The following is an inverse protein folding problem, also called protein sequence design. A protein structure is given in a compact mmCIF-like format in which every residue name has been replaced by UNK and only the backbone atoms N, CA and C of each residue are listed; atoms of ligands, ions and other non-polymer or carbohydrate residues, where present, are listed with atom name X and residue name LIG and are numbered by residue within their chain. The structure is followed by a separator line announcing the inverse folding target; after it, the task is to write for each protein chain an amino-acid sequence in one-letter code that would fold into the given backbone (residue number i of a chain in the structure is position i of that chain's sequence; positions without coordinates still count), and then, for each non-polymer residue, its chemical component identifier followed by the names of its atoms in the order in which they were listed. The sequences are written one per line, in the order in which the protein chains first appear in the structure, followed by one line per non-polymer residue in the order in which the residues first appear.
data_IF_521467872067
#
_entry.id   IF_521467872067
#
_cell.length_a   1.000
_cell.length_b   1.000
_cell.length_c   1.000
_cell.angle_alpha   90.00
_cell.angle_beta   90.00
_cell.angle_gamma   90.00
#
_symmetry.space_group_name_H-M   'P 1'
#
loop_
_entity.id
_entity.type
_entity.pdbx_description
1 polymer ?
#
# COMPACT_ATOMS: atom_id res chain seq x y z
N UNK A 1 -3.54 -3.11 25.93
CA UNK A 1 -3.91 -3.97 25.02
C UNK A 1 -4.36 -2.05 24.15
N UNK A 2 -3.56 -2.18 23.10
CA UNK A 2 -3.68 -0.79 22.45
C UNK A 2 -5.03 -1.10 21.07
N UNK A 3 -6.03 -0.43 21.29
CA UNK A 3 -6.99 -0.61 20.31
C UNK A 3 -6.35 -0.33 18.78
N UNK A 4 -6.67 -0.96 17.95
CA UNK A 4 -6.69 -0.76 16.69
C UNK A 4 -6.81 1.24 16.61
N UNK A 5 -6.15 2.13 16.27
CA UNK A 5 -6.91 3.09 15.94
C UNK A 5 -7.03 3.83 14.23
N UNK A 6 -7.65 4.55 14.13
CA UNK A 6 -7.87 4.82 12.72
C UNK A 6 -6.29 5.66 11.95
N UNK A 7 -6.05 4.92 11.07
CA UNK A 7 -4.57 5.27 10.53
C UNK A 7 -3.37 4.63 11.33
N UNK A 8 -3.31 3.86 11.75
CA UNK A 8 -2.23 2.46 12.24
C UNK A 8 -2.24 1.41 11.04
N UNK A 9 -3.14 1.45 10.03
CA UNK A 9 -3.13 0.39 9.44
C UNK A 9 -2.63 1.36 7.80
N UNK A 10 -1.49 0.37 7.21
CA UNK A 10 -1.01 1.08 6.14
C UNK A 10 -1.84 0.85 5.15
N UNK A 11 -1.94 1.86 3.96
CA UNK A 11 -3.56 2.11 3.03
C UNK A 11 -2.01 1.53 1.94
N UNK A 12 -2.51 0.31 1.21
CA UNK A 12 -2.63 -0.23 -0.17
C UNK A 12 -2.46 1.04 -1.37
N UNK A 13 -1.75 1.65 -2.01
CA UNK A 13 -1.89 2.35 -3.21
C UNK A 13 -1.69 1.48 -4.56
N UNK A 14 -2.33 1.26 -5.34
CA UNK A 14 -2.42 0.27 -6.32
C UNK A 14 -2.94 0.99 -7.87
N UNK A 15 -1.63 1.06 -8.61
CA UNK A 15 -1.97 1.66 -9.92
C UNK A 15 -2.26 0.64 -11.01
N UNK A 16 -3.56 0.80 -11.28
CA UNK A 16 -3.67 -0.49 -12.68
C UNK A 16 -4.07 0.65 -14.06
N UNK A 17 -3.87 1.89 -13.63
CA UNK A 17 -3.98 2.31 -15.06
C UNK A 17 -3.22 2.19 -16.47
N UNK A 18 -3.35 2.55 -17.58
CA UNK A 18 -2.54 1.83 -19.03
C UNK A 18 -1.88 2.27 -19.04
N UNK A 19 -1.36 2.00 -20.29
CA UNK A 19 0.28 3.10 -20.90
C UNK A 19 0.96 3.51 -20.31
N UNK A 20 1.17 2.47 -19.41
CA UNK A 20 2.75 2.96 -18.28
C UNK A 20 2.17 4.11 -17.87
N UNK A 21 1.32 4.76 -17.16
CA UNK A 21 0.77 5.90 -16.68
C UNK A 21 1.14 5.94 -15.30
N UNK A 22 2.20 6.27 -14.93
CA UNK A 22 2.81 6.65 -13.38
C UNK A 22 1.62 7.47 -12.27
N UNK A 23 1.31 7.62 -11.52
CA UNK A 23 0.64 8.12 -10.56
C UNK A 23 1.78 8.58 -9.82
N UNK A 24 1.35 10.14 -9.76
CA UNK A 24 2.12 10.78 -8.46
C UNK A 24 1.07 11.39 -7.33
N UNK A 25 1.83 11.22 -6.27
CA UNK A 25 1.39 11.44 -4.72
C UNK A 25 1.97 12.20 -3.51
N UNK A 26 1.16 13.10 -2.75
CA UNK A 26 2.18 13.19 -1.88
C UNK A 26 0.95 13.70 -0.49
N UNK A 27 1.16 14.05 0.74
CA UNK A 27 0.34 14.03 1.23
C UNK A 27 0.34 15.87 1.34
N UNK A 28 -0.96 15.98 1.57
CA UNK A 28 -1.56 17.54 1.96
C UNK A 28 -0.88 18.34 2.73
N UNK A 29 0.00 19.83 2.47
CA UNK A 29 0.85 20.04 2.93
C UNK A 29 2.27 19.57 2.35
N UNK A 30 2.97 18.78 2.34
CA UNK A 30 3.91 18.21 1.69
C UNK A 30 4.25 18.36 0.31
N UNK A 31 4.33 19.39 -0.18
CA UNK A 31 4.47 19.21 -1.96
C UNK A 31 5.74 19.12 -1.90
N UNK A 32 6.91 19.13 -1.31
CA UNK A 32 8.66 18.90 -1.51
C UNK A 32 8.48 17.07 -1.58
N UNK A 33 7.53 16.01 -1.08
CA UNK A 33 7.73 15.51 -0.97
C UNK A 33 6.99 14.56 -1.71
N UNK A 34 7.42 14.64 -3.03
CA UNK A 34 6.60 13.84 -4.25
C UNK A 34 6.84 12.00 -4.53
N UNK A 35 6.28 11.50 -4.15
CA UNK A 35 6.06 9.83 -4.67
C UNK A 35 5.77 10.08 -5.88
N UNK A 36 6.27 8.51 -6.91
CA UNK A 36 5.93 8.07 -8.03
C UNK A 36 5.27 6.50 -7.56
N UNK A 37 4.42 6.34 -8.20
CA UNK A 37 3.65 5.02 -8.53
C UNK A 37 3.71 4.38 -9.87
N UNK A 38 4.38 3.95 -10.09
CA UNK A 38 4.59 3.68 -11.67
C UNK A 38 3.07 2.62 -11.80
N UNK A 39 2.96 2.47 -13.24
CA UNK A 39 2.04 1.55 -13.90
C UNK A 39 2.11 0.08 -13.35
N UNK A 40 0.95 -0.98 -13.16
CA UNK A 40 1.16 -2.35 -12.51
C UNK A 40 1.62 -2.30 -11.05
N UNK A 41 2.14 -1.36 -10.74
CA UNK A 41 2.92 -1.54 -9.05
C UNK A 41 1.68 -0.89 -8.05
N UNK A 42 2.34 -2.05 -7.15
CA UNK A 42 1.41 -1.73 -5.78
C UNK A 42 2.18 -1.41 -4.56
N UNK A 43 2.03 -0.41 -3.48
CA UNK A 43 2.91 0.37 -2.20
C UNK A 43 2.39 -0.16 -1.13
N UNK A 44 2.85 -0.43 0.17
CA UNK A 44 2.26 -0.01 1.64
C UNK A 44 2.40 1.57 1.23
N UNK A 45 1.37 2.50 1.92
CA UNK A 45 1.84 3.72 2.18
C UNK A 45 1.35 4.49 3.68
N UNK A 46 2.45 5.15 4.34
CA UNK A 46 2.14 5.54 5.74
C UNK A 46 2.38 6.95 5.28
N UNK A 47 1.25 7.72 6.26
CA UNK A 47 1.93 9.12 5.66
C UNK A 47 3.43 9.75 6.00
N UNK A 48 3.69 10.62 5.16
CA UNK A 48 4.97 11.07 5.55
C UNK A 48 5.40 11.72 7.05
N UNK A 49 3.61 12.66 7.57
CA UNK A 49 4.26 13.40 8.76
C UNK A 49 2.75 13.12 9.23
N UNK A 50 2.89 12.59 10.58
CA UNK A 50 2.05 12.06 11.16
C UNK A 50 1.23 13.18 11.50
N UNK A 51 1.53 14.35 11.66
CA UNK A 51 0.95 15.65 12.56
C UNK A 51 0.74 16.25 11.32
N UNK A 52 0.71 16.01 9.93
CA UNK A 52 0.04 17.19 8.52
C UNK A 52 -1.30 16.11 8.35
N UNK A 53 -1.74 17.26 7.53
CA UNK A 53 -3.07 16.80 7.20
C UNK A 53 -3.09 15.47 6.49
N UNK A 54 -4.03 14.41 6.94
CA UNK A 54 -3.89 12.96 6.40
C UNK A 54 -5.05 13.01 5.12
N UNK A 55 -4.57 13.29 4.27
CA UNK A 55 -5.38 14.05 2.90
C UNK A 55 -3.95 13.69 1.77
N UNK A 56 -4.51 12.19 1.06
CA UNK A 56 -3.48 12.02 -0.24
C UNK A 56 -3.69 13.20 -1.37
N UNK A 57 -2.55 13.55 -1.69
CA UNK A 57 -3.11 14.88 -3.03
C UNK A 57 -2.32 13.63 -4.36
N UNK A 58 -3.17 13.72 -5.21
CA UNK A 58 -2.50 12.59 -6.20
C UNK A 58 -2.96 13.44 -8.05
N UNK A 59 -1.87 13.17 -8.84
CA UNK A 59 -2.16 13.72 -10.30
C UNK A 59 -1.58 12.75 -11.13
N UNK A 60 -2.03 12.43 -12.33
CA UNK A 60 -1.19 11.63 -13.11
C UNK A 60 -0.10 12.88 -14.42
N UNK A 61 -0.47 13.69 -14.50
CA UNK A 61 0.48 14.54 -15.34
C UNK A 61 0.54 16.08 -14.35
N UNK A 62 1.89 17.27 -14.87
CA UNK A 62 2.04 18.10 -14.43
C UNK A 62 0.57 18.83 -14.13
N UNK A 63 0.17 18.70 -15.82
CA UNK A 63 -1.22 19.98 -15.81
C UNK A 63 -2.20 19.01 -15.37
N UNK A 64 -2.60 18.40 -14.93
CA UNK A 64 -3.74 18.03 -14.67
C UNK A 64 -4.23 18.58 -13.51
N UNK A 65 -5.49 18.43 -12.90
CA UNK A 65 -6.06 19.04 -11.57
C UNK A 65 -5.56 18.23 -10.87
N UNK A 66 -5.43 18.47 -9.55
CA UNK A 66 -4.85 17.76 -8.28
C UNK A 66 -6.21 17.11 -7.62
N UNK A 67 -6.44 16.23 -7.97
CA UNK A 67 -7.26 15.33 -6.81
C UNK A 67 -6.42 15.28 -5.58
N UNK A 68 -7.69 14.89 -4.63
CA UNK A 68 -7.29 14.61 -3.68
C UNK A 68 -8.56 13.04 -2.53
N UNK A 69 -7.73 12.30 -1.93
CA UNK A 69 -8.26 11.40 -0.77
C UNK A 69 -8.01 11.57 0.64
N UNK A 70 -8.83 10.91 1.47
CA UNK A 70 -8.85 10.99 2.91
C UNK A 70 -8.34 10.07 3.57
N UNK A 71 -8.64 8.86 2.21
CA UNK A 71 -8.50 7.44 2.86
C UNK A 71 -9.45 6.89 3.98
N UNK A 72 -10.53 7.20 4.39
CA UNK A 72 -11.51 7.29 5.59
C UNK A 72 -12.39 6.43 4.94
N UNK A 73 -13.08 6.74 4.29
CA UNK A 73 -13.95 6.05 3.54
C UNK A 73 -14.00 5.25 2.26
N UNK A 74 -15.37 4.59 1.71
CA UNK A 74 -14.84 3.56 1.25
C UNK A 74 -15.93 5.01 -0.28
N UNK A 75 -15.16 5.35 -1.37
CA UNK A 75 -15.21 6.28 -2.66
C UNK A 75 -15.29 5.78 -3.86
N UNK A 76 -15.69 6.31 -4.61
CA UNK A 76 -15.16 5.93 -6.06
C UNK A 76 -15.66 7.38 -6.77
N UNK A 77 -14.66 7.77 -7.49
CA UNK A 77 -14.45 9.16 -8.05
C UNK A 77 -13.71 8.96 -9.33
N UNK A 78 -13.96 9.37 -10.22
CA UNK A 78 -14.00 9.75 -11.77
C UNK A 78 -13.17 10.41 -12.48
N UNK A 79 -11.75 10.63 -13.03
CA UNK A 79 -10.89 11.32 -13.21
C UNK A 79 -10.75 10.90 -15.18
N UNK A 80 -9.67 11.72 -15.15
CA UNK A 80 -9.01 12.04 -16.62
C UNK A 80 -7.89 11.76 -16.46
N UNK A 81 -7.44 10.70 -17.59
CA UNK A 81 -6.21 10.72 -18.07
C UNK A 81 -6.08 10.29 -19.40
N UNK A 82 -5.29 11.44 -20.10
CA UNK A 82 -4.66 11.66 -21.54
C UNK A 82 -6.51 11.47 -21.93
N UNK A 83 -7.34 12.52 -21.50
CA UNK A 83 -8.64 12.18 -22.29
C UNK A 83 -9.45 11.26 -21.89
N UNK A 84 -8.57 9.85 -21.38
CA UNK A 84 -9.68 8.50 -21.20
C UNK A 84 -9.84 8.84 -20.00
N UNK A 85 -11.13 8.12 -19.59
CA UNK A 85 -11.80 8.06 -18.15
C UNK A 85 -11.29 7.09 -17.46
N UNK A 86 -11.08 7.53 -15.90
CA UNK A 86 -10.61 6.70 -15.05
C UNK A 86 -11.05 6.80 -13.87
N UNK A 87 -10.82 6.02 -13.25
CA UNK A 87 -11.79 5.78 -11.62
C UNK A 87 -10.51 5.80 -10.20
N UNK A 88 -10.74 6.30 -9.41
CA UNK A 88 -10.21 6.45 -8.20
C UNK A 88 -11.41 5.70 -7.10
N UNK A 89 -10.58 4.25 -7.07
CA UNK A 89 -11.70 3.78 -5.83
C UNK A 89 -11.14 3.17 -4.53
N UNK A 90 -11.92 4.02 -3.39
CA UNK A 90 -10.80 3.93 -2.38
C UNK A 90 -12.14 2.54 -1.31
N UNK A 91 -11.71 1.45 -0.94
CA UNK A 91 -12.49 0.33 -0.56
C UNK A 91 -11.53 -0.25 0.93
N UNK A 92 -11.98 -1.13 1.41
CA UNK A 92 -11.50 -2.19 2.85
C UNK A 92 -11.51 -3.31 1.82
N UNK A 93 -10.32 -3.95 1.68
CA UNK A 93 -10.33 -5.35 1.41
C UNK A 93 -9.39 -6.39 2.88
N UNK A 94 -9.94 -7.12 2.90
CA UNK A 94 -9.63 -7.46 4.38
C UNK A 94 -8.84 -7.17 5.76
N UNK A 95 -9.48 -5.97 6.36
CA UNK A 95 -9.23 -4.79 6.72
C UNK A 95 -8.26 -3.82 6.40
N UNK A 96 -7.22 -4.02 5.24
CA UNK A 96 -6.57 -2.86 4.68
C UNK A 96 -7.38 -2.06 4.05
N UNK A 97 -7.27 -0.54 3.96
CA UNK A 97 -7.74 0.26 3.02
C UNK A 97 -6.90 0.26 1.51
N UNK A 98 -7.69 -0.04 0.50
CA UNK A 98 -6.84 0.00 -0.75
C UNK A 98 -7.24 1.41 -1.53
N UNK A 99 -6.09 1.93 -2.13
CA UNK A 99 -6.88 3.31 -2.93
C UNK A 99 -6.24 2.72 -4.83
N UNK A 100 -7.04 2.22 -5.27
CA UNK A 100 -6.93 1.62 -6.11
C UNK A 100 -7.39 3.03 -7.70
N UNK A 101 -6.37 2.80 -8.50
CA UNK A 101 -6.21 3.92 -10.07
C UNK A 101 -6.75 2.78 -11.13
N UNK A 102 -7.40 2.68 -11.93
CA UNK A 102 -8.11 2.30 -12.73
C UNK A 102 -8.84 2.58 -13.80
N UNK A 103 -8.06 2.52 -15.28
CA UNK A 103 -9.40 2.87 -16.17
C UNK A 103 -10.49 1.68 -16.99
N UNK A 104 -10.37 0.53 -16.50
CA UNK A 104 -11.28 -0.77 -16.46
C UNK A 104 -12.39 -0.23 -15.69
N UNK A 105 -13.78 0.14 -16.04
CA UNK A 105 -14.79 0.52 -14.99
C UNK A 105 -15.09 -1.16 -14.97
N UNK A 106 -15.39 -2.04 -15.18
CA UNK A 106 -15.62 -3.37 -14.55
C UNK A 106 -14.74 -3.56 -13.49
N UNK A 107 -13.27 -3.58 -13.40
CA UNK A 107 -12.56 -3.56 -12.01
C UNK A 107 -13.05 -2.69 -11.16
N UNK A 108 -13.55 -1.28 -12.00
CA UNK A 108 -13.74 -0.08 -10.30
C UNK A 108 -15.25 -0.69 -10.12
N UNK A 109 -15.70 -1.13 -11.04
CA UNK A 109 -17.32 -1.62 -10.51
C UNK A 109 -17.01 -2.93 -9.16
N UNK A 110 -16.14 -3.73 -9.65
CA UNK A 110 -15.66 -4.85 -8.71
C UNK A 110 -15.38 -4.48 -7.49
N UNK A 111 -14.00 -3.54 -7.88
CA UNK A 111 -13.77 -3.26 -6.30
C UNK A 111 -14.91 -2.66 -5.41
N UNK A 112 -15.64 -1.97 -5.78
CA UNK A 112 -16.60 -1.17 -4.93
C UNK A 112 -17.63 -2.22 -4.80
N UNK A 113 -17.86 -3.43 -5.41
CA UNK A 113 -18.57 -4.38 -4.54
C UNK A 113 -18.32 -5.56 -4.00
N UNK A 114 -17.02 -5.44 -4.06
CA UNK A 114 -15.96 -6.21 -2.99
C UNK A 114 -15.58 -5.70 -1.83
N UNK A 115 -16.28 -4.42 -1.60
CA UNK A 115 -16.28 -4.01 -0.22
C UNK A 115 -18.15 -4.63 0.52
N UNK A 116 -18.69 -4.92 -0.21
CA UNK A 116 -20.13 -5.37 -0.17
C UNK A 116 -20.10 -6.20 0.18
N UNK A 117 -19.13 -7.57 -0.46
CA UNK A 117 -19.25 -9.01 -0.55
C UNK A 117 -18.30 -9.51 0.69
N UNK A 118 -18.49 -9.75 1.99
CA UNK A 118 -17.54 -10.39 2.85
C UNK A 118 -17.51 -12.00 2.32
N UNK A 119 -16.20 -12.33 1.85
CA UNK A 119 -15.76 -13.74 1.36
C UNK A 119 -15.22 -14.64 2.36
N UNK A 120 -15.97 -15.17 3.16
CA UNK A 120 -15.64 -16.51 4.09
C UNK A 120 -14.43 -16.43 5.49
N UNK A 121 -14.87 -16.32 6.27
CA UNK A 121 -13.73 -16.59 7.31
C UNK A 121 -13.03 -18.27 7.25
N UNK A 122 -11.67 -18.14 6.61
CA UNK A 122 -10.97 -18.67 7.34
C UNK A 122 -9.42 -18.47 7.84
N UNK A 123 -9.93 -18.57 9.16
CA UNK A 123 -7.90 -17.87 9.89
C UNK A 123 -6.79 -19.05 9.80
N UNK A 124 -5.87 -18.26 9.18
CA UNK A 124 -4.95 -18.89 9.52
C UNK A 124 -3.64 -17.87 9.99
N UNK A 125 -3.32 -18.65 11.75
CA UNK A 125 -3.16 -17.99 12.82
C UNK A 125 -1.51 -18.14 12.58
N UNK A 126 -1.17 -17.29 12.44
CA UNK A 126 0.70 -17.17 12.01
C UNK A 126 1.10 -16.85 14.01
N UNK A 127 1.80 -17.17 14.95
CA UNK A 127 2.13 -16.68 15.80
C UNK A 127 3.54 -16.19 15.94
N UNK A 128 4.11 -15.29 15.84
CA UNK A 128 5.25 -14.71 16.08
C UNK A 128 5.27 -14.21 17.38
N UNK A 129 6.17 -14.83 18.24
CA UNK A 129 6.30 -14.43 19.90
C UNK A 129 6.61 -13.14 20.15
N UNK A 130 8.43 -12.80 19.07
CA UNK A 130 8.75 -11.61 19.52
C UNK A 130 9.94 -11.35 17.64
N UNK A 131 10.16 -10.58 17.44
CA UNK A 131 11.03 -10.09 15.78
C UNK A 131 12.15 -8.64 16.67
N UNK A 132 12.96 -9.41 16.25
CA UNK A 132 14.09 -8.10 16.54
C UNK A 132 15.01 -7.64 15.55
N UNK A 133 15.40 -6.32 15.67
CA UNK A 133 15.86 -5.37 14.37
C UNK A 133 17.07 -5.11 15.46
N UNK A 134 18.59 -5.60 15.09
CA UNK A 134 19.75 -4.95 15.56
C UNK A 134 20.31 -4.00 14.35
N UNK A 135 20.59 -2.87 15.10
CA UNK A 135 21.24 -1.88 14.48
C UNK A 135 23.36 -1.84 15.11
N UNK A 136 23.74 -2.56 14.25
CA UNK A 136 25.40 -2.57 14.50
C UNK A 136 26.43 -1.83 13.74
N UNK A 137 27.34 -1.77 14.44
CA UNK A 137 28.51 -0.95 14.12
C UNK A 137 29.55 -2.08 13.73
N UNK A 138 29.97 -2.01 12.74
CA UNK A 138 30.50 -3.55 11.96
C UNK A 138 32.40 -2.85 12.32
N UNK A 139 32.86 -1.75 12.57
CA UNK A 139 33.68 -1.22 12.92
C UNK A 139 34.22 -1.29 14.42
N UNK A 140 33.04 -0.68 15.43
CA UNK A 140 33.53 -1.27 16.50
C UNK A 140 33.02 -2.92 17.26
N UNK A 141 32.48 -3.61 16.55
CA UNK A 141 31.48 -4.48 16.50
C UNK A 141 30.75 -4.26 17.73
N UNK A 142 30.05 -3.40 18.07
CA UNK A 142 28.89 -3.17 19.19
C UNK A 142 27.73 -2.42 18.26
N UNK A 143 26.40 -2.87 19.47
CA UNK A 143 24.87 -2.91 18.70
C UNK A 143 25.03 -1.30 19.53
N UNK A 144 24.34 -0.50 18.89
CA UNK A 144 24.15 0.63 18.42
C UNK A 144 22.52 1.02 19.25
N UNK A 145 21.79 0.29 18.46
CA UNK A 145 20.62 0.39 18.98
C UNK A 145 19.53 -1.34 18.54
N UNK A 146 18.68 -1.42 19.68
CA UNK A 146 18.16 -2.64 19.43
C UNK A 146 16.20 -2.22 19.33
N UNK A 147 15.77 -2.58 18.87
CA UNK A 147 14.20 -2.77 18.55
C UNK A 147 13.22 -4.10 18.56
N UNK A 148 12.59 -4.45 19.57
CA UNK A 148 12.03 -5.73 19.44
C UNK A 148 10.51 -5.47 19.41
N UNK A 149 9.72 -5.80 18.18
CA UNK A 149 8.32 -6.10 18.50
C UNK A 149 8.03 -7.27 19.10
N UNK A 150 7.59 -7.38 20.24
CA UNK A 150 7.20 -8.35 21.07
C UNK A 150 5.49 -8.33 21.08
N UNK A 151 5.20 -9.75 20.31
CA UNK A 151 3.88 -10.13 19.89
C UNK A 151 3.61 -9.68 18.39
N UNK A 152 3.42 -10.47 17.70
CA UNK A 152 3.24 -10.22 16.14
C UNK A 152 2.07 -11.26 16.07
N UNK A 153 0.94 -11.06 16.45
CA UNK A 153 -0.09 -12.01 16.06
C UNK A 153 -1.01 -11.53 14.90
N UNK A 154 -0.53 -11.97 13.68
CA UNK A 154 -1.03 -11.41 12.28
C UNK A 154 -1.60 -12.79 11.98
N UNK A 155 -3.30 -12.52 11.60
CA UNK A 155 -4.07 -13.44 10.59
C UNK A 155 -3.53 -12.89 9.08
N UNK A 156 -2.50 -13.76 8.63
CA UNK A 156 -1.75 -13.54 7.40
C UNK A 156 -2.72 -14.38 6.46
N UNK A 157 -3.59 -13.65 5.57
CA UNK A 157 -4.51 -15.08 4.60
C UNK A 157 -3.41 -15.57 3.51
N UNK A 158 -2.77 -16.07 3.29
CA UNK A 158 -2.00 -16.91 2.33
C UNK A 158 -2.91 -16.74 1.00
N UNK A 159 -4.64 -16.62 1.32
CA UNK A 159 -5.80 -16.52 -0.15
C UNK A 159 -5.69 -15.06 -0.93
N UNK A 160 -5.44 -14.31 -0.31
CA UNK A 160 -5.59 -12.92 0.01
C UNK A 160 -4.51 -12.53 -1.74
N UNK A 161 -3.62 -13.25 -1.86
CA UNK A 161 -2.52 -13.06 -3.22
C UNK A 161 -3.72 -13.53 -4.51
N UNK A 162 -4.24 -14.61 -4.43
CA UNK A 162 -5.01 -14.97 -5.77
C UNK A 162 -6.26 -14.57 -6.18
N UNK A 163 -6.64 -13.62 -4.75
CA UNK A 163 -8.26 -12.93 -5.73
C UNK A 163 -7.59 -11.61 -5.77
N UNK A 164 -6.90 -11.05 -5.59
CA UNK A 164 -6.10 -10.28 -5.70
C UNK A 164 -6.02 -10.12 -6.99
N UNK A 165 -4.66 -10.88 -7.01
CA UNK A 165 -4.56 -11.28 -8.70
C UNK A 165 -5.81 -11.68 -9.31
N UNK A 166 -6.55 -12.15 -8.72
CA UNK A 166 -8.02 -12.49 -10.16
C UNK A 166 -8.44 -10.85 -10.46
N UNK A 167 -8.45 -10.51 -9.44
CA UNK A 167 -9.25 -8.83 -9.93
C UNK A 167 -8.58 -7.77 -10.64
N UNK A 168 -6.76 -7.98 -10.64
CA UNK A 168 -6.08 -7.79 -11.54
C UNK A 168 -5.38 -8.57 -12.95
N UNK A 169 -5.86 -9.71 -12.75
CA UNK A 169 -5.76 -10.76 -14.36
C UNK A 169 -6.42 -10.73 -15.50
N UNK A 170 -7.77 -9.83 -14.63
CA UNK A 170 -8.56 -9.48 -15.91
C UNK A 170 -8.21 -9.03 -16.98
N UNK A 171 -6.96 -8.35 -16.98
CA UNK A 171 -5.86 -7.35 -17.27
C UNK A 171 -4.70 -8.18 -17.78
N UNK A 172 -4.09 -8.96 -18.52
CA UNK A 172 -2.83 -9.15 -19.33
C UNK A 172 -2.04 -8.16 -19.10
N UNK A 173 -0.65 -8.62 -17.93
CA UNK A 173 0.30 -7.93 -17.50
C UNK A 173 1.39 -8.50 -16.59
N UNK A 174 2.28 -9.33 -17.25
CA UNK A 174 3.34 -9.51 -15.56
C UNK A 174 4.16 -8.56 -14.90
N UNK A 175 4.18 -8.48 -14.02
CA UNK A 175 5.36 -7.59 -13.13
C UNK A 175 6.74 -8.18 -13.26
N UNK A 176 7.55 -7.57 -13.36
CA UNK A 176 8.54 -8.01 -13.24
C UNK A 176 9.28 -7.65 -11.97
N UNK A 177 10.27 -8.78 -11.61
CA UNK A 177 10.82 -8.94 -10.37
C UNK A 177 12.03 -7.95 -10.15
N UNK A 178 11.98 -7.21 -9.28
CA UNK A 178 13.18 -5.84 -8.92
C UNK A 178 13.86 -6.81 -8.21
N UNK A 179 15.32 -6.29 -8.55
CA UNK A 179 16.82 -6.74 -8.00
C UNK A 179 17.22 -5.66 -7.22
N UNK A 180 17.63 -6.10 -5.99
CA UNK A 180 18.49 -5.02 -5.05
C UNK A 180 19.71 -5.22 -5.49
N UNK A 181 20.35 -3.99 -5.43
CA UNK A 181 21.83 -3.88 -5.61
C UNK A 181 22.57 -2.85 -4.62
N UNK A 182 23.21 -3.30 -3.95
CA UNK A 182 24.38 -3.17 -3.05
C UNK A 182 24.48 -1.68 -2.61
N UNK A 183 24.05 -1.64 -1.22
CA UNK A 183 25.13 -0.20 -0.61
C UNK A 183 25.10 -1.03 1.12
N UNK A 184 26.25 -1.91 1.60
CA UNK A 184 26.40 -2.57 2.63
C UNK A 184 26.03 -2.06 4.32
N UNK A 185 24.93 -2.16 4.25
CA UNK A 185 24.47 -1.70 5.93
C UNK A 185 23.44 -3.25 5.92
N UNK A 186 23.99 -4.45 6.49
CA UNK A 186 23.59 -5.48 6.97
C UNK A 186 22.60 -5.59 8.24
N UNK A 187 21.32 -5.85 8.01
CA UNK A 187 20.12 -5.45 8.34
C UNK A 187 19.76 -7.16 9.04
N UNK A 188 20.33 -7.43 10.21
CA UNK A 188 19.75 -8.44 10.40
C UNK A 188 18.64 -8.79 11.41
N UNK A 189 17.71 -9.70 11.16
CA UNK A 189 16.43 -10.19 11.41
C UNK A 189 16.75 -11.60 12.61
N UNK A 190 16.55 -11.17 13.74
CA UNK A 190 16.17 -12.78 14.55
C UNK A 190 15.03 -12.73 14.83
N UNK A 191 14.54 -14.46 14.43
CA UNK A 191 13.36 -15.00 15.32
C UNK A 191 14.23 -14.97 16.73
N UNK A 192 13.02 -14.25 18.10
CA UNK A 192 12.73 -14.81 19.13
C UNK A 192 11.87 -15.48 19.42
N UNK A 193 12.53 -16.74 19.78
CA UNK A 193 12.45 -17.32 20.42
C UNK A 193 11.43 -17.49 22.09
#
# INVERSE_FOLDING_TARGET
MQMYQEGMALVRLVNNLNDSQPVFYHQSGLQHTVHRLDAGMSIMYAWDCPQAKRELIFYCNETDNRHSNKLTYDSIEEFKVKDTKAYLVSFMWNMQRVLLFTQNASVAKNARLSSDLEPIDQEIVISLQSIGISLVDNHSRAELAYVSITRLVSSLALIDFLCFYQLLVSSHKLIPRCNLSNTCTHIYIYPLC
#
